data_IF_077986631696
#
_entry.id   IF_077986631696
#
_cell.length_a   1.000
_cell.length_b   1.000
_cell.length_c   1.000
_cell.angle_alpha   90.00
_cell.angle_beta   90.00
_cell.angle_gamma   90.00
#
_symmetry.space_group_name_H-M   'P 1'
#
loop_
_entity.id
_entity.type
_entity.pdbx_description
1 polymer ?
#
# COMPACT_ATOMS: atom_id res chain seq x y z
N UNK A 1 2.00 30.71 7.96
CA UNK A 1 2.76 29.24 7.95
C UNK A 1 2.07 28.66 7.34
N UNK A 2 2.01 28.14 5.69
CA UNK A 2 1.52 27.39 4.67
C UNK A 2 2.32 26.25 4.59
N UNK A 3 0.98 24.76 5.09
CA UNK A 3 1.18 23.55 5.35
C UNK A 3 1.71 23.03 3.60
N UNK A 4 2.61 22.73 3.62
CA UNK A 4 2.98 21.36 2.47
C UNK A 4 1.95 20.10 1.66
N UNK A 5 1.36 19.66 2.86
CA UNK A 5 0.33 18.99 2.78
C UNK A 5 -0.98 19.29 3.21
N UNK A 6 -2.17 19.09 2.23
CA UNK A 6 -2.94 19.33 2.75
C UNK A 6 -4.39 19.03 3.67
N UNK A 7 -4.80 19.58 3.82
CA UNK A 7 -6.15 18.48 4.94
C UNK A 7 -7.15 17.97 4.06
N UNK A 8 -7.42 17.47 3.28
CA UNK A 8 -7.79 16.65 1.86
C UNK A 8 -6.97 16.00 2.00
N UNK A 9 -5.75 15.88 1.60
CA UNK A 9 -4.98 14.73 1.39
C UNK A 9 -4.75 13.88 2.77
N UNK A 10 -4.82 14.64 3.93
CA UNK A 10 -5.07 13.65 5.32
C UNK A 10 -6.40 12.92 5.40
N UNK A 11 -7.41 13.27 4.94
CA UNK A 11 -8.58 12.94 5.08
C UNK A 11 -8.39 11.43 4.06
N UNK A 12 -8.23 11.70 2.91
CA UNK A 12 -7.69 10.91 2.13
C UNK A 12 -6.49 9.41 2.71
N UNK A 13 -5.70 9.99 3.20
CA UNK A 13 -4.65 9.37 3.71
C UNK A 13 -5.39 7.89 4.54
N UNK A 14 -6.13 8.26 5.71
CA UNK A 14 -6.85 7.36 6.19
C UNK A 14 -8.24 6.90 5.57
N UNK A 15 -8.78 6.89 4.09
CA UNK A 15 -9.21 6.09 2.93
C UNK A 15 -8.08 5.20 2.71
N UNK A 16 -6.85 5.45 2.69
CA UNK A 16 -5.99 4.72 2.55
C UNK A 16 -5.70 3.54 3.37
N UNK A 17 -5.60 3.95 4.61
CA UNK A 17 -5.69 3.11 5.93
C UNK A 17 -6.70 1.93 5.89
N UNK A 18 -7.81 2.70 5.43
CA UNK A 18 -8.74 1.67 5.38
C UNK A 18 -8.98 0.75 4.56
N UNK A 19 -8.52 0.86 3.16
CA UNK A 19 -8.52 0.24 1.68
C UNK A 19 -7.34 -0.88 2.08
N UNK A 20 -6.52 -0.63 2.83
CA UNK A 20 -5.04 -1.17 3.03
C UNK A 20 -5.49 -2.70 3.84
N UNK A 21 -6.15 -1.82 5.02
CA UNK A 21 -6.16 -2.96 6.29
C UNK A 21 -7.79 -3.89 5.28
N UNK A 22 -8.67 -3.27 4.22
CA UNK A 22 -9.24 -4.69 3.83
C UNK A 22 -8.47 -5.32 3.39
N UNK A 23 -7.52 -5.07 2.14
CA UNK A 23 -6.95 -5.69 0.87
C UNK A 23 -5.93 -6.53 1.85
N UNK A 24 -5.31 -5.99 2.61
CA UNK A 24 -4.24 -7.09 3.02
C UNK A 24 -4.44 -7.93 4.05
N UNK A 25 -5.41 -7.76 5.10
CA UNK A 25 -6.83 -8.63 6.31
C UNK A 25 -7.40 -9.91 5.29
N UNK A 26 -7.99 -9.34 4.48
CA UNK A 26 -8.82 -10.29 3.72
C UNK A 26 -7.97 -11.35 3.09
N UNK A 27 -6.60 -10.91 2.02
CA UNK A 27 -5.92 -11.74 1.05
C UNK A 27 -4.86 -12.15 1.78
N UNK A 28 -4.56 -12.01 3.12
CA UNK A 28 -3.44 -12.79 3.85
C UNK A 28 -3.99 -13.72 4.80
N UNK A 29 -4.96 -13.40 5.77
CA UNK A 29 -5.60 -14.20 6.67
C UNK A 29 -6.62 -14.79 6.50
N UNK A 30 -7.59 -14.92 5.20
CA UNK A 30 -8.14 -15.33 5.10
C UNK A 30 -8.39 -16.59 3.76
N UNK A 31 -7.81 -15.75 2.86
CA UNK A 31 -7.76 -16.55 1.51
C UNK A 31 -6.52 -16.85 0.99
N UNK A 32 -5.23 -16.92 1.94
CA UNK A 32 -3.83 -16.90 2.12
C UNK A 32 -3.40 -16.44 0.09
N UNK A 33 -3.27 -15.75 -0.38
CA UNK A 33 -3.31 -15.23 -1.58
C UNK A 33 -2.29 -13.91 -1.88
N UNK A 34 -0.98 -14.12 -1.33
CA UNK A 34 0.02 -12.88 -1.07
C UNK A 34 0.06 -12.09 -2.33
N UNK A 35 -0.36 -12.87 -3.99
CA UNK A 35 0.10 -12.25 -5.05
C UNK A 35 -1.09 -11.02 -5.27
N UNK A 36 -2.15 -10.64 -4.77
CA UNK A 36 -2.87 -10.11 -4.97
C UNK A 36 -2.69 -8.28 -3.86
N UNK A 37 -1.89 -8.48 -3.05
CA UNK A 37 -1.23 -7.24 -2.65
C UNK A 37 -0.24 -6.51 -3.37
N UNK A 38 0.59 -7.73 -4.48
CA UNK A 38 1.60 -6.88 -5.29
C UNK A 38 0.77 -6.28 -6.87
N UNK A 39 -0.15 -6.99 -6.98
CA UNK A 39 -1.18 -6.40 -8.18
C UNK A 39 -1.74 -5.14 -7.69
N UNK A 40 -2.73 -5.00 -6.83
CA UNK A 40 -3.38 -4.35 -6.00
C UNK A 40 -2.19 -2.94 -5.56
N UNK A 41 -1.35 -2.80 -5.32
CA UNK A 41 -0.15 -1.64 -4.78
C UNK A 41 -0.26 -0.60 -5.39
N UNK A 42 -0.26 -0.99 -7.02
CA UNK A 42 -0.37 0.25 -7.84
C UNK A 42 -1.13 0.73 -7.89
N UNK A 43 -2.51 0.50 -8.31
CA UNK A 43 -3.53 0.65 -8.71
C UNK A 43 -4.24 1.42 -7.40
N UNK A 44 -3.87 0.79 -6.09
CA UNK A 44 -4.18 1.55 -4.93
C UNK A 44 -3.76 2.68 -5.08
N UNK A 45 -2.79 2.92 -5.06
CA UNK A 45 -1.37 3.82 -5.26
C UNK A 45 -2.29 5.28 -6.10
N UNK A 46 -2.25 4.69 -7.16
CA UNK A 46 -3.18 5.86 -8.31
C UNK A 46 -4.55 6.15 -7.72
N UNK A 47 -5.28 5.57 -7.24
CA UNK A 47 -6.35 6.16 -6.98
C UNK A 47 -6.64 6.48 -5.37
N UNK A 48 -5.74 6.37 -4.80
CA UNK A 48 -5.83 7.31 -3.77
C UNK A 48 -5.32 8.41 -3.98
N UNK A 49 -3.73 8.71 -5.08
CA UNK A 49 -3.04 10.13 -5.14
C UNK A 49 -4.22 11.17 -5.86
N UNK A 50 -5.10 10.33 -6.34
CA UNK A 50 -5.56 10.97 -7.48
C UNK A 50 -6.86 11.68 -6.24
N UNK A 51 -7.26 10.48 -5.45
CA UNK A 51 -9.01 11.42 -4.83
C UNK A 51 -8.10 11.89 -3.47
N UNK A 52 -6.76 11.90 -3.37
CA UNK A 52 -5.99 12.88 -2.39
C UNK A 52 -5.93 14.60 -2.72
N UNK A 53 -5.74 14.34 -3.86
CA UNK A 53 -5.84 15.99 -4.76
C UNK A 53 -7.46 16.19 -4.91
N UNK A 54 -8.39 15.50 -5.24
CA UNK A 54 -10.13 15.32 -5.50
C UNK A 54 -10.67 16.10 -4.35
N UNK A 55 -9.96 15.51 -2.93
CA UNK A 55 -10.22 15.71 -1.83
C UNK A 55 -9.89 16.94 -1.06
N UNK A 56 -8.58 17.30 -1.50
CA UNK A 56 -7.66 18.75 -1.32
C UNK A 56 -8.47 19.63 -1.99
N UNK A 57 -9.62 19.88 -2.98
CA UNK A 57 -10.22 20.71 -3.91
C UNK A 57 -9.24 21.48 -5.11
N UNK A 58 -7.87 20.90 -5.38
CA UNK A 58 -6.81 21.20 -6.20
C UNK A 58 -7.00 22.00 -7.32
N UNK A 59 -6.67 23.30 -8.11
CA UNK A 59 -7.32 23.47 -9.29
C UNK A 59 -5.59 22.98 -9.88
N UNK A 60 -5.80 23.07 -11.19
CA UNK A 60 -4.92 22.27 -12.25
C UNK A 60 -3.71 23.88 -12.37
N UNK A 61 -2.50 23.47 -11.82
CA UNK A 61 -1.19 24.27 -11.78
C UNK A 61 -0.35 24.63 -10.54
N UNK A 62 -0.60 24.48 -9.28
CA UNK A 62 0.44 23.75 -8.75
C UNK A 62 0.73 22.70 -8.43
N UNK A 63 1.77 22.60 -9.22
CA UNK A 63 2.41 21.18 -9.42
C UNK A 63 2.65 20.27 -7.96
N UNK A 64 3.91 21.22 -7.29
CA UNK A 64 4.27 20.82 -6.28
C UNK A 64 3.36 20.14 -5.27
N UNK A 65 2.29 20.65 -4.85
CA UNK A 65 1.43 20.62 -3.94
C UNK A 65 0.75 19.30 -4.05
N UNK A 66 0.06 19.21 -5.42
CA UNK A 66 -0.55 18.14 -6.27
C UNK A 66 0.09 16.74 -5.95
N UNK A 67 1.51 16.55 -6.26
CA UNK A 67 2.21 15.60 -6.52
C UNK A 67 2.46 15.46 -4.87
N UNK A 68 3.29 16.42 -4.02
CA UNK A 68 3.14 16.36 -2.21
C UNK A 68 1.94 15.73 -2.03
N UNK A 69 0.55 16.14 -2.17
CA UNK A 69 -0.73 15.53 -1.80
C UNK A 69 -0.68 13.93 -1.75
N UNK A 70 -0.49 13.50 -3.26
CA UNK A 70 -0.34 12.06 -3.49
C UNK A 70 0.24 11.09 -3.04
N UNK A 71 1.64 11.85 -3.28
CA UNK A 71 3.29 10.98 -2.45
C UNK A 71 2.51 10.79 -1.16
N UNK A 72 2.41 11.52 -0.10
CA UNK A 72 1.48 11.97 1.21
C UNK A 72 0.70 10.63 1.12
N UNK A 73 -0.28 10.44 0.56
CA UNK A 73 -0.96 9.45 0.56
C UNK A 73 -1.23 7.92 -0.05
N UNK A 74 -0.28 7.89 -1.21
CA UNK A 74 0.72 6.74 -1.55
C UNK A 74 1.59 6.00 -0.40
N UNK A 75 1.96 7.10 -0.24
CA UNK A 75 3.25 6.92 0.94
C UNK A 75 2.29 5.99 2.66
N UNK A 76 1.07 7.07 2.99
CA UNK A 76 0.28 6.38 4.22
C UNK A 76 -0.24 5.10 3.72
N UNK A 77 -0.44 5.04 2.42
CA UNK A 77 -1.25 3.45 1.93
C UNK A 77 -0.39 2.41 2.18
N UNK A 78 0.97 3.33 1.07
CA UNK A 78 1.88 1.54 1.51
C UNK A 78 2.73 1.89 2.11
N UNK A 79 2.68 2.18 3.36
CA UNK A 79 3.60 2.57 4.25
C UNK A 79 2.66 1.04 5.89
N UNK A 80 1.11 1.38 5.34
CA UNK A 80 0.28 0.73 6.11
C UNK A 80 0.25 -1.00 5.30
N UNK A 81 -0.17 -0.81 3.87
CA UNK A 81 0.24 -2.29 3.73
C UNK A 81 1.30 -2.79 3.83
N UNK A 82 2.22 -2.37 4.12
CA UNK A 82 3.44 -2.63 4.68
C UNK A 82 3.96 -3.31 5.69
N UNK A 83 3.29 -2.18 6.97
CA UNK A 83 2.84 -2.53 8.27
C UNK A 83 2.20 -4.08 8.33
N UNK A 84 1.18 -3.97 7.83
CA UNK A 84 -0.07 -4.94 8.17
C UNK A 84 0.33 -6.61 7.29
N UNK A 85 1.46 -6.32 6.03
CA UNK A 85 2.15 -7.73 5.73
C UNK A 85 2.95 -8.60 6.78
N UNK A 86 3.72 -6.90 7.17
CA UNK A 86 5.27 -7.59 8.16
C UNK A 86 4.35 -8.36 9.42
N UNK A 87 3.17 -7.57 10.02
CA UNK A 87 2.66 -8.21 11.17
C UNK A 87 1.90 -9.12 10.97
N UNK A 88 1.20 -9.19 10.27
CA UNK A 88 0.84 -11.44 9.71
C UNK A 88 1.76 -12.18 9.17
N UNK A 89 2.87 -11.86 8.48
CA UNK A 89 4.12 -12.76 8.26
C UNK A 89 4.73 -12.99 9.60
N UNK A 90 4.76 -12.03 10.67
CA UNK A 90 5.02 -12.28 12.13
C UNK A 90 4.47 -12.93 12.70
N UNK A 91 3.42 -12.79 12.47
CA UNK A 91 2.45 -13.41 13.50
C UNK A 91 2.70 -14.84 13.53
N UNK A 92 2.46 -15.31 11.62
CA UNK A 92 2.45 -16.77 10.97
C UNK A 92 3.82 -17.26 11.31
N UNK A 93 4.89 -16.65 11.76
CA UNK A 93 6.32 -16.79 11.28
C UNK A 93 6.38 -16.95 13.03
N UNK A 94 6.49 -16.09 14.28
CA UNK A 94 6.36 -16.63 15.38
C UNK A 94 5.58 -17.35 16.40
N UNK A 95 4.39 -18.05 15.64
CA UNK A 95 2.75 -18.74 16.34
C UNK A 95 2.79 -20.12 15.48
N UNK A 96 3.50 -20.22 14.52
CA UNK A 96 3.72 -21.65 14.02
C UNK A 96 3.85 -23.18 14.94
N UNK A 97 2.94 -24.00 15.10
CA UNK A 97 3.24 -25.12 16.66
C UNK A 97 3.44 -26.14 15.27
N UNK A 98 3.62 -26.02 14.32
CA UNK A 98 4.15 -27.20 13.66
C UNK A 98 2.92 -28.30 13.20
N UNK A 99 1.75 -27.83 13.51
CA UNK A 99 -0.23 -28.52 12.89
C UNK A 99 0.45 -28.39 11.47
N UNK A 100 -0.55 -29.34 11.17
CA UNK A 100 -0.58 -29.57 9.13
C UNK A 100 -1.65 -30.91 9.59
N UNK A 101 -2.61 -30.40 8.44
CA UNK A 101 -3.67 -31.77 8.56
C UNK A 101 -3.38 -33.01 8.27
N UNK A 102 -3.98 -34.14 8.97
CA UNK A 102 -3.11 -35.36 8.58
C UNK A 102 -3.03 -35.57 6.84
N UNK A 103 -4.21 -35.08 6.70
CA UNK A 103 -4.29 -35.17 4.97
C UNK A 103 -3.11 -34.78 4.17
N UNK A 104 -2.37 -34.03 4.92
CA UNK A 104 -1.80 -32.86 3.88
C UNK A 104 0.37 -33.31 4.62
N UNK A 105 0.22 -34.86 5.39
CA UNK A 105 1.31 -35.38 6.09
C UNK A 105 1.37 -35.06 7.39
N UNK A 106 0.41 -34.32 8.02
CA UNK A 106 0.30 -34.69 9.59
C UNK A 106 1.74 -34.21 9.87
N UNK A 107 1.66 -33.44 11.44
CA UNK A 107 2.59 -32.40 12.47
C UNK A 107 4.00 -32.42 12.07
N UNK A 108 4.21 -31.18 11.79
CA UNK A 108 5.96 -31.26 11.76
C UNK A 108 6.74 -31.15 13.38
N UNK A 109 8.03 -32.07 13.53
CA UNK A 109 8.68 -32.25 14.66
C UNK A 109 9.41 -31.16 14.53
N UNK A 110 9.23 -30.10 15.44
CA UNK A 110 9.56 -28.97 15.26
C UNK A 110 9.45 -28.37 17.19
N UNK A 111 10.32 -26.97 17.55
CA UNK A 111 10.51 -26.79 18.68
C UNK A 111 8.96 -25.33 18.62
N UNK A 112 8.84 -24.87 17.69
CA UNK A 112 7.43 -23.82 17.40
C UNK A 112 8.48 -22.30 16.89
N UNK A 113 7.54 -22.07 16.41
CA UNK A 113 8.28 -20.30 15.47
C UNK A 113 8.80 -21.01 14.17
N UNK A 114 9.86 -20.22 14.18
CA UNK A 114 10.79 -20.20 13.40
C UNK A 114 11.25 -21.41 13.08
N UNK A 115 11.31 -22.42 13.71
CA UNK A 115 11.91 -23.92 13.26
C UNK A 115 10.98 -24.44 12.49
N UNK A 116 9.46 -24.99 13.31
CA UNK A 116 8.18 -25.40 12.54
C UNK A 116 8.36 -24.70 11.12
N UNK A 117 8.26 -23.01 10.33
CA UNK A 117 8.42 -22.76 9.44
C UNK A 117 9.76 -23.02 8.45
N UNK A 118 10.82 -23.48 8.92
CA UNK A 118 11.88 -23.79 8.65
C UNK A 118 11.88 -25.03 8.17
N UNK A 119 11.43 -25.82 9.37
CA UNK A 119 11.15 -27.82 8.86
C UNK A 119 10.42 -27.79 7.70
N UNK A 120 9.08 -26.89 7.14
CA UNK A 120 7.95 -26.28 6.23
C UNK A 120 8.33 -26.33 5.29
N UNK A 121 9.32 -25.01 4.77
CA UNK A 121 10.36 -25.19 3.69
C UNK A 121 11.11 -26.57 3.18
N UNK A 122 11.99 -27.11 4.24
CA UNK A 122 12.72 -28.42 4.10
C UNK A 122 11.82 -29.75 3.37
N UNK A 123 10.54 -29.64 4.25
CA UNK A 123 9.68 -30.67 3.45
C UNK A 123 9.05 -30.34 2.47
N UNK A 124 8.79 -28.75 2.03
CA UNK A 124 8.33 -28.54 0.51
C UNK A 124 9.17 -28.54 -0.45
N UNK A 125 10.77 -29.40 0.23
CA UNK A 125 11.33 -29.18 -1.12
C UNK A 125 12.58 -28.36 -1.18
N UNK A 126 12.59 -27.14 -0.39
CA UNK A 126 13.32 -25.80 -1.01
C UNK A 126 14.47 -25.74 -0.14
N UNK A 127 15.16 -26.87 0.63
CA UNK A 127 16.49 -27.26 0.86
C UNK A 127 17.09 -26.69 0.44
N UNK A 128 17.35 -27.12 -1.18
CA UNK A 128 18.39 -27.03 -2.35
C UNK A 128 18.68 -25.35 -2.37
N UNK A 129 17.21 -24.65 -2.71
CA UNK A 129 17.26 -23.17 -2.68
C UNK A 129 17.77 -22.49 -1.67
N UNK A 130 17.81 -23.17 -0.35
CA UNK A 130 18.26 -21.87 1.03
C UNK A 130 19.73 -22.85 1.04
N UNK A 131 20.34 -23.76 0.66
CA UNK A 131 21.39 -23.90 1.30
C UNK A 131 21.97 -22.97 0.05
N UNK A 132 21.52 -23.24 -1.79
CA UNK A 132 22.32 -22.43 -2.42
C UNK A 132 22.38 -20.48 -1.92
N UNK A 133 21.58 -19.80 -0.91
CA UNK A 133 21.24 -18.73 -0.48
C UNK A 133 22.24 -18.75 0.93
N UNK A 134 22.66 -19.78 1.17
CA UNK A 134 24.09 -19.87 2.52
C UNK A 134 22.69 -20.50 3.81
N UNK A 135 21.46 -20.59 3.83
CA UNK A 135 20.52 -21.09 4.89
C UNK A 135 20.80 -22.54 5.51
N UNK A 136 21.49 -22.37 6.21
CA UNK A 136 21.92 -24.13 6.97
C UNK A 136 21.03 -24.22 7.97
N UNK A 137 20.47 -23.27 8.69
CA UNK A 137 19.78 -23.57 10.11
C UNK A 137 18.56 -22.53 10.61
N UNK A 138 17.99 -23.01 11.27
CA UNK A 138 17.03 -22.20 11.82
C UNK A 138 17.29 -20.09 11.89
N UNK A 139 18.96 -20.01 12.52
CA UNK A 139 19.19 -18.61 12.46
C UNK A 139 19.33 -18.11 11.45
N UNK A 140 20.21 -18.50 10.19
CA UNK A 140 20.59 -18.26 9.04
C UNK A 140 18.98 -18.18 8.41
N UNK A 141 18.23 -19.17 8.24
CA UNK A 141 16.71 -18.88 7.66
C UNK A 141 16.27 -17.39 7.95
N UNK A 142 15.77 -17.56 9.62
CA UNK A 142 15.19 -16.37 10.03
C UNK A 142 15.56 -15.02 9.72
N UNK A 143 17.32 -14.74 9.37
CA UNK A 143 17.78 -13.68 8.77
C UNK A 143 17.32 -13.34 7.38
N UNK A 144 17.41 -14.81 6.71
CA UNK A 144 16.95 -14.48 5.34
C UNK A 144 15.22 -14.09 5.15
N UNK A 145 14.80 -14.94 5.89
CA UNK A 145 13.11 -14.63 5.53
C UNK A 145 12.79 -13.31 5.76
N UNK A 146 13.39 -12.84 6.70
CA UNK A 146 13.33 -11.15 7.24
C UNK A 146 13.78 -10.52 6.37
N UNK A 147 15.17 -10.47 5.55
CA UNK A 147 15.14 -9.77 4.87
C UNK A 147 14.60 -9.67 3.69
N UNK A 148 13.51 -10.75 3.08
CA UNK A 148 13.03 -11.57 1.73
C UNK A 148 11.83 -9.97 2.01
N UNK A 149 11.38 -10.71 3.41
CA UNK A 149 9.77 -9.59 3.84
C UNK A 149 10.00 -8.32 4.07
N UNK A 150 11.20 -7.93 4.48
CA UNK A 150 11.21 -6.64 4.40
C UNK A 150 11.32 -5.74 2.53
N UNK A 151 12.18 -6.84 1.88
CA UNK A 151 12.18 -6.39 0.84
C UNK A 151 11.14 -6.14 0.01
N UNK A 152 9.93 -7.17 -0.06
CA UNK A 152 8.65 -7.24 -0.42
C UNK A 152 8.09 -5.99 0.26
N UNK A 153 8.07 -5.53 0.95
CA UNK A 153 7.57 -4.41 1.95
C UNK A 153 7.62 -3.32 1.50
N UNK A 154 9.16 -3.50 1.47
CA UNK A 154 9.71 -2.08 0.76
C UNK A 154 9.27 -1.91 -0.59
N UNK A 155 9.09 -3.10 -1.43
CA UNK A 155 8.66 -3.03 -3.17
C UNK A 155 7.48 -2.53 -3.64
N UNK A 156 6.08 -3.19 -2.39
CA UNK A 156 5.09 -2.53 -2.03
C UNK A 156 4.80 -0.86 -1.71
N UNK A 157 5.74 -0.97 -0.91
CA UNK A 157 6.00 0.67 -0.70
C UNK A 157 6.12 1.40 -1.37
N UNK A 158 7.11 1.19 -2.18
CA UNK A 158 7.90 2.14 -3.49
C UNK A 158 6.37 2.09 -4.53
N UNK A 159 6.28 0.77 -4.70
CA UNK A 159 5.05 1.04 -5.93
C UNK A 159 3.68 1.45 -5.65
N UNK A 160 3.42 1.50 -4.40
CA UNK A 160 2.11 2.16 -3.80
C UNK A 160 2.61 3.76 -4.07
N UNK A 161 4.12 3.98 -3.68
CA UNK A 161 4.07 5.95 -3.70
C UNK A 161 4.03 6.17 -5.05
N UNK A 162 4.49 5.16 -6.12
CA UNK A 162 4.68 5.86 -7.14
C UNK A 162 3.55 5.65 -7.84
N UNK A 163 2.51 4.57 -7.43
CA UNK A 163 1.19 4.69 -7.63
C UNK A 163 0.73 6.53 -6.91
N UNK A 164 0.70 6.79 -6.26
CA UNK A 164 0.32 7.76 -5.48
C UNK A 164 0.74 8.92 -5.83
N UNK A 165 2.15 8.86 -6.77
CA UNK A 165 2.30 10.32 -7.58
C UNK A 165 1.82 10.28 -8.94
N UNK A 166 1.58 8.78 -9.55
CA UNK A 166 0.57 9.08 -10.89
C UNK A 166 -0.71 9.05 -11.08
N UNK A 167 -1.36 8.83 -9.81
CA UNK A 167 -2.72 9.30 -9.38
C UNK A 167 -3.21 11.03 -9.68
N UNK A 168 -2.03 11.33 -8.65
CA UNK A 168 -1.94 12.90 -8.78
C UNK A 168 -1.18 13.99 -9.90
N UNK A 169 -0.75 13.06 -10.98
CA UNK A 169 -0.50 13.50 -12.27
C UNK A 169 -1.81 13.30 -13.21
N UNK A 170 -2.28 12.10 -12.75
CA UNK A 170 -3.74 12.28 -13.89
C UNK A 170 -4.63 13.24 -13.28
N UNK A 171 -4.29 13.36 -12.06
CA UNK A 171 -5.74 14.84 -11.73
C UNK A 171 -5.31 16.05 -12.24
N UNK A 172 -4.06 16.30 -12.19
CA UNK A 172 -3.23 17.00 -12.40
C UNK A 172 -3.66 17.82 -13.97
N UNK A 173 -3.83 16.37 -14.53
CA UNK A 173 -3.62 16.92 -16.41
C UNK A 173 -5.63 16.27 -16.77
N UNK A 174 -5.95 15.81 -15.70
CA UNK A 174 -7.53 15.80 -16.00
C UNK A 174 -8.17 16.69 -15.65
N UNK A 175 -8.44 17.49 -14.50
CA UNK A 175 -9.28 18.05 -14.07
C UNK A 175 -9.53 19.75 -14.95
N UNK A 176 -10.82 20.08 -14.62
CA UNK A 176 -11.26 21.23 -15.60
C UNK A 176 -10.23 22.27 -14.54
N UNK A 177 -9.82 23.27 -15.80
CA UNK A 177 -9.29 24.69 -15.58
C UNK A 177 -10.47 25.62 -14.87
N UNK A 178 -10.25 26.52 -13.63
CA UNK A 178 -11.39 27.30 -13.12
C UNK A 178 -12.00 28.09 -14.43
N UNK A 179 -13.58 28.20 -14.60
CA UNK A 179 -14.28 29.01 -15.29
C UNK A 179 -13.87 30.28 -15.34
N UNK A 180 -13.01 31.10 -16.50
CA UNK A 180 -12.38 32.39 -16.48
C UNK A 180 -13.50 33.31 -15.63
N UNK A 181 -13.03 34.00 -14.62
CA UNK A 181 -13.51 34.57 -13.78
C UNK A 181 -13.94 36.03 -14.61
N UNK A 182 -15.10 36.26 -15.66
CA UNK A 182 -15.30 37.39 -16.16
C UNK A 182 -16.46 37.09 -17.72
N UNK A 183 -17.60 36.70 -17.17
CA UNK A 183 -18.90 36.49 -17.99
C UNK A 183 -20.38 37.31 -17.10
N UNK A 184 -20.49 38.36 -16.84
CA UNK A 184 -20.67 38.34 -15.84
C UNK A 184 -20.95 40.19 -15.22
N UNK A 185 -19.81 41.12 -15.44
CA UNK A 185 -19.99 42.03 -15.16
C UNK A 185 -20.47 43.38 -16.11
N UNK A 186 -21.42 43.93 -16.28
CA UNK A 186 -21.65 44.94 -17.17
C UNK A 186 -22.74 44.12 -18.16
N UNK A 187 -23.96 44.54 -18.92
CA UNK A 187 -24.25 45.76 -19.18
C UNK A 187 -25.80 45.93 -19.03
N UNK A 188 -26.39 47.04 -18.47
CA UNK A 188 -27.82 46.90 -18.29
C UNK A 188 -28.57 48.39 -17.38
N UNK A 189 -27.97 49.24 -17.73
CA UNK A 189 -27.83 50.18 -17.27
C UNK A 189 -29.59 51.28 -17.94
N UNK A 190 -30.63 51.76 -17.75
CA UNK A 190 -31.15 52.76 -18.12
C UNK A 190 -32.84 51.42 -18.76
N UNK A 191 -33.88 52.02 -17.86
CA UNK A 191 -34.87 53.45 -18.18
C UNK A 191 -36.32 53.31 -17.55
N UNK A 192 -36.56 54.36 -17.45
CA UNK A 192 -38.26 54.59 -17.42
C UNK A 192 -39.47 54.03 -17.34
N UNK A 193 -39.36 54.31 -15.69
CA UNK A 193 -41.07 54.66 -15.69
C UNK A 193 -42.55 53.90 -16.59
N UNK A 194 -43.47 53.61 -15.88
CA UNK A 194 -44.71 54.16 -15.51
C UNK A 194 -45.59 53.39 -14.59
#
# INVERSE_FOLDING_TARGET
>A
MSRLIDRGAITAAYVGIGMALTIVVSFMLFIPIEWVIWVLALPSGLLIGYYANQRSDRRAGPWGRILANGLFAGLVTGLTTAALLLAIKGLFFYADNGFRDPDLGGPISCQGGADCVYQRYLDDGRGPDLEAAGVTDVDSFTRFYWSEQFGSAGTILVVTAVGGLGGAVLYGLSRPKPAAAGAGAGTGTGSTSA
#
